data_IF_501746267227
#
_entry.id   IF_501746267227
#
_cell.length_a   1.000
_cell.length_b   1.000
_cell.length_c   1.000
_cell.angle_alpha   90.00
_cell.angle_beta   90.00
_cell.angle_gamma   90.00
#
_symmetry.space_group_name_H-M   'P 1'
#
loop_
_entity.id
_entity.type
_entity.pdbx_description
1 polymer ?
#
# COMPACT_ATOMS: atom_id res chain seq x y z
N UNK A 1 -13.59 -11.07 14.63
CA UNK A 1 -12.52 -10.39 13.86
C UNK A 1 -13.67 -10.24 12.50
N UNK A 2 -13.86 -8.85 12.07
CA UNK A 2 -14.02 -8.36 10.71
C UNK A 2 -12.91 -7.54 9.58
N UNK A 3 -12.94 -7.19 8.70
CA UNK A 3 -12.37 -5.94 7.95
C UNK A 3 -13.29 -4.90 8.38
N UNK A 4 -12.97 -3.86 8.97
CA UNK A 4 -13.60 -2.88 8.87
C UNK A 4 -13.18 -1.91 7.76
N UNK A 5 -11.84 -1.49 7.19
CA UNK A 5 -11.36 -0.83 6.41
C UNK A 5 -10.06 -1.20 5.89
N UNK A 6 -9.65 -0.40 4.46
CA UNK A 6 -8.38 -0.60 3.58
C UNK A 6 -8.01 0.21 2.99
N UNK A 7 -6.93 0.85 3.35
CA UNK A 7 -6.15 1.68 3.05
C UNK A 7 -4.85 0.88 2.06
N UNK A 8 -4.96 2.40 1.15
CA UNK A 8 -3.98 2.16 0.09
C UNK A 8 -2.87 3.12 -0.14
N UNK A 9 -1.93 3.00 0.08
CA UNK A 9 -0.84 3.84 -0.11
C UNK A 9 0.62 3.32 -0.83
N UNK A 10 1.53 4.67 -0.94
CA UNK A 10 2.76 4.54 -1.82
C UNK A 10 3.40 4.96 -0.58
N UNK A 11 5.02 4.01 -0.72
CA UNK A 11 5.94 4.20 -0.10
C UNK A 11 6.86 4.87 -1.18
N UNK A 12 6.86 6.35 -0.97
CA UNK A 12 8.97 6.83 -1.61
C UNK A 12 9.81 6.51 0.06
N UNK A 13 10.92 5.83 -0.34
CA UNK A 13 11.88 5.22 0.47
C UNK A 13 13.39 6.05 0.39
N UNK A 14 13.69 7.03 -0.74
CA UNK A 14 14.59 7.95 -0.70
C UNK A 14 13.77 9.50 -0.92
N UNK A 15 14.17 10.42 -0.68
CA UNK A 15 13.66 12.15 -1.27
C UNK A 15 14.29 11.52 -2.77
N UNK A 16 15.32 11.36 -3.23
CA UNK A 16 15.68 11.31 -4.39
C UNK A 16 15.07 10.37 -5.84
N UNK A 17 14.00 9.91 -4.76
CA UNK A 17 13.72 8.35 -6.25
C UNK A 17 12.69 9.00 -6.45
N UNK A 18 12.86 7.90 -8.26
CA UNK A 18 11.64 8.59 -9.55
C UNK A 18 10.24 8.20 -8.93
N UNK A 19 9.56 9.05 -9.69
CA UNK A 19 8.07 8.50 -9.66
C UNK A 19 8.13 6.59 -9.57
N UNK A 20 8.74 6.27 -10.24
CA UNK A 20 8.85 4.54 -10.42
C UNK A 20 9.54 3.93 -9.61
N UNK A 21 10.27 4.37 -8.45
CA UNK A 21 10.58 3.51 -7.83
C UNK A 21 10.10 4.07 -6.13
N UNK A 22 8.79 3.61 -6.45
CA UNK A 22 7.73 3.64 -5.00
C UNK A 22 7.56 2.10 -4.99
N UNK A 23 6.89 1.47 -3.73
CA UNK A 23 6.47 0.83 -3.36
C UNK A 23 4.54 0.86 -2.94
N UNK A 24 3.83 0.12 -3.91
CA UNK A 24 2.69 -0.19 -3.33
C UNK A 24 2.43 -0.46 -2.10
N UNK A 25 1.33 -0.40 -1.17
CA UNK A 25 0.62 -0.86 -0.16
C UNK A 25 -0.44 -0.81 0.27
N UNK A 26 -1.13 -1.74 0.82
CA UNK A 26 -2.58 -2.49 1.69
C UNK A 26 -2.25 -2.27 2.65
N UNK A 27 -2.74 -1.60 3.51
CA UNK A 27 -2.93 -1.80 5.17
C UNK A 27 -4.46 -2.29 5.23
N UNK A 28 -5.08 -3.76 6.12
CA UNK A 28 -6.17 -3.82 6.25
C UNK A 28 -6.13 -3.76 7.70
N UNK A 29 -7.45 -2.77 8.17
CA UNK A 29 -7.79 -2.67 9.47
C UNK A 29 -9.10 -4.22 10.17
N UNK A 30 -8.72 -4.22 10.97
CA UNK A 30 -10.14 -4.80 11.49
C UNK A 30 -10.56 -3.91 12.59
N UNK A 31 -11.88 -5.17 12.90
CA UNK A 31 -12.81 -4.15 13.84
C UNK A 31 -12.54 -4.59 15.13
N UNK A 32 -11.49 -5.08 15.71
CA UNK A 32 -11.19 -5.92 17.24
C UNK A 32 -9.69 -5.13 17.34
N UNK A 33 -9.67 -4.45 16.34
CA UNK A 33 -8.01 -3.42 16.20
C UNK A 33 -6.75 -3.77 16.30
N UNK A 34 -6.89 -4.97 15.47
CA UNK A 34 -5.84 -5.64 14.89
C UNK A 34 -5.89 -5.02 13.24
N UNK A 35 -4.57 -5.58 12.63
CA UNK A 35 -4.04 -4.91 11.36
C UNK A 35 -3.24 -5.47 10.77
N UNK A 36 -3.45 -5.83 9.49
CA UNK A 36 -2.39 -6.05 8.49
C UNK A 36 -1.31 -5.46 7.50
N UNK A 37 -0.71 -5.59 6.86
CA UNK A 37 -0.01 -4.53 5.90
C UNK A 37 0.34 -5.92 5.21
N UNK A 38 0.09 -5.29 3.40
CA UNK A 38 1.36 -6.27 2.59
C UNK A 38 1.67 -5.50 1.32
N UNK A 39 2.52 -5.61 0.66
CA UNK A 39 3.03 -5.25 -0.58
C UNK A 39 2.16 -5.36 -1.53
N UNK A 40 2.10 -4.33 -2.38
CA UNK A 40 1.45 -4.80 -3.69
C UNK A 40 1.92 -4.11 -5.27
N UNK A 41 3.30 -4.48 -5.01
CA UNK A 41 4.04 -3.35 -6.09
C UNK A 41 4.77 -4.33 -7.49
N UNK A 42 3.51 -4.69 -8.27
CA UNK A 42 3.82 -4.76 -9.43
C UNK A 42 3.68 -3.66 -10.69
N UNK A 43 4.52 -3.79 -11.41
CA UNK A 43 4.86 -2.77 -12.96
C UNK A 43 4.79 -1.17 -11.92
N UNK A 44 5.34 -0.23 -12.55
CA UNK A 44 5.24 0.98 -12.42
C UNK A 44 5.08 1.49 -11.03
N UNK A 45 6.25 1.29 -9.77
CA UNK A 45 6.11 1.14 -8.63
C UNK A 45 4.56 1.18 -7.58
N UNK A 46 3.51 -0.22 -8.16
CA UNK A 46 2.58 0.06 -8.22
C UNK A 46 1.10 0.87 -8.15
N UNK A 47 1.48 1.78 -9.35
CA UNK A 47 -0.03 2.98 -9.37
C UNK A 47 -1.03 2.00 -10.06
N UNK A 48 -0.34 1.14 -11.14
CA UNK A 48 -1.47 0.31 -11.55
C UNK A 48 -2.06 -0.31 -10.71
N UNK A 49 -1.36 -1.12 -9.83
CA UNK A 49 -2.09 -2.10 -8.79
C UNK A 49 -3.20 -1.41 -7.51
N UNK A 50 -2.67 -0.39 -7.07
CA UNK A 50 -3.54 0.91 -6.61
C UNK A 50 -4.62 1.45 -7.23
N UNK A 51 -4.88 1.53 -8.54
CA UNK A 51 -5.71 2.56 -9.26
C UNK A 51 -6.27 3.58 -8.56
N UNK A 52 -5.03 3.98 -8.55
CA UNK A 52 -4.73 5.57 -7.71
C UNK A 52 -3.83 6.81 -8.79
#
# INVERSE_FOLDING_TARGET
>A
MKIRDVEVFQVQWAPEDKPAQRSAWVRVHCDDGSSGIGEASPMQGGLASLGI
#
